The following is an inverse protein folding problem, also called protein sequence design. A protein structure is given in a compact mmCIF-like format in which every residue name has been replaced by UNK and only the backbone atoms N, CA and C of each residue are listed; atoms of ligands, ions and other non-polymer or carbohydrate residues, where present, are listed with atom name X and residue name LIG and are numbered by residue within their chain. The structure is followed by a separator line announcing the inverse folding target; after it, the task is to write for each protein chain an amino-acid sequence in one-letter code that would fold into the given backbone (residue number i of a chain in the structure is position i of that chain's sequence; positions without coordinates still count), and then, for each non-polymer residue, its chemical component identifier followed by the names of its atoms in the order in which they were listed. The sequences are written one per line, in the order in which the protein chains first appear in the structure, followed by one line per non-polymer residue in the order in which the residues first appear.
data_IF_313214806645
#
_entry.id   IF_313214806645
#
_cell.length_a   1.000
_cell.length_b   1.000
_cell.length_c   1.000
_cell.angle_alpha   90.00
_cell.angle_beta   90.00
_cell.angle_gamma   90.00
#
_symmetry.space_group_name_H-M   'P 1'
#
loop_
_entity.id
_entity.type
_entity.pdbx_description
1 polymer ?
#
# COMPACT_ATOMS: atom_id res chain seq x y z
N UNK A 1 -12.37 29.40 17.16
CA UNK A 1 -11.84 28.42 16.31
C UNK A 1 -13.60 28.27 15.61
N UNK A 2 -13.24 28.02 14.50
CA UNK A 2 -14.83 28.32 13.38
C UNK A 2 -15.27 26.52 13.22
N UNK A 3 -16.60 27.13 13.37
CA UNK A 3 -17.52 25.36 13.70
C UNK A 3 -17.24 24.59 12.56
N UNK A 4 -17.71 25.38 11.51
CA UNK A 4 -17.30 24.20 10.04
C UNK A 4 -15.93 23.76 10.10
N UNK A 5 -14.57 24.79 10.18
CA UNK A 5 -13.58 23.87 10.39
C UNK A 5 -13.46 22.60 11.02
N UNK A 6 -13.96 22.88 12.14
CA UNK A 6 -14.00 21.44 13.08
C UNK A 6 -14.37 20.44 12.16
N UNK A 7 -15.65 20.64 11.75
CA UNK A 7 -16.97 19.40 11.56
C UNK A 7 -15.62 18.70 10.38
N UNK A 8 -15.13 19.83 9.69
CA UNK A 8 -14.42 19.05 8.11
C UNK A 8 -13.28 18.25 8.74
N UNK A 9 -12.45 18.81 9.85
CA UNK A 9 -11.84 18.20 10.61
C UNK A 9 -12.23 16.87 10.66
N UNK A 10 -12.69 16.62 11.50
CA UNK A 10 -13.79 15.84 12.24
C UNK A 10 -14.05 13.90 10.83
N UNK A 11 -14.50 15.37 10.10
CA UNK A 11 -14.80 14.13 8.95
C UNK A 11 -13.49 13.73 8.10
N UNK A 12 -12.63 14.22 7.68
CA UNK A 12 -11.31 14.20 7.24
C UNK A 12 -10.72 13.35 8.04
N UNK A 13 -10.75 13.02 9.82
CA UNK A 13 -10.15 12.24 10.27
C UNK A 13 -10.81 10.45 10.39
N UNK A 14 -12.06 10.76 10.31
CA UNK A 14 -12.99 9.24 9.89
C UNK A 14 -12.78 8.80 8.56
N UNK A 15 -12.82 9.70 7.48
CA UNK A 15 -12.74 8.88 6.12
C UNK A 15 -11.13 8.69 6.11
N UNK A 16 -9.92 9.46 6.65
CA UNK A 16 -8.85 8.77 6.43
C UNK A 16 -8.57 7.04 7.46
N UNK A 17 -9.22 7.37 8.73
CA UNK A 17 -9.44 6.01 9.10
C UNK A 17 -10.05 4.91 8.73
N UNK A 18 -10.78 5.09 8.02
CA UNK A 18 -11.22 3.88 6.76
C UNK A 18 -10.75 3.36 5.69
N UNK A 19 -10.04 4.70 5.29
CA UNK A 19 -8.77 4.50 3.67
C UNK A 19 -7.74 3.67 4.44
N UNK A 20 -7.48 3.77 5.67
CA UNK A 20 -6.16 2.96 6.09
C UNK A 20 -6.92 1.77 6.72
N UNK A 21 -7.96 1.45 7.22
CA UNK A 21 -8.31 0.28 7.36
C UNK A 21 -8.33 -1.03 5.92
N UNK A 22 -8.73 0.00 4.49
CA UNK A 22 -9.15 -0.56 3.48
C UNK A 22 -7.70 -1.08 3.28
N UNK A 23 -6.79 0.02 3.00
CA UNK A 23 -5.05 -0.36 2.50
C UNK A 23 -4.98 -1.75 3.23
N UNK A 24 -4.54 -1.69 4.49
CA UNK A 24 -4.68 -2.87 5.36
C UNK A 24 -5.06 -4.13 5.50
N UNK A 25 -6.18 -4.21 4.66
CA UNK A 25 -6.72 -5.30 4.30
C UNK A 25 -6.53 -5.53 2.67
N UNK A 26 -5.46 -4.76 1.82
CA UNK A 26 -5.89 -5.34 0.68
C UNK A 26 -4.17 -6.04 0.47
N UNK A 27 -3.86 -7.22 0.27
CA UNK A 27 -2.57 -7.55 -0.27
C UNK A 27 -2.24 -7.48 -2.02
N UNK A 28 -0.96 -7.14 -1.71
CA UNK A 28 0.23 -6.84 -3.01
C UNK A 28 1.02 -7.98 -3.07
N UNK A 29 0.85 -8.45 -4.32
CA UNK A 29 2.08 -9.55 -4.22
C UNK A 29 2.95 -9.46 -5.38
N UNK A 30 3.86 -10.04 -5.25
CA UNK A 30 5.17 -9.67 -6.57
C UNK A 30 5.91 -11.31 -6.21
N UNK A 31 5.95 -11.81 -7.44
CA UNK A 31 6.62 -13.23 -7.49
C UNK A 31 7.73 -12.95 -8.52
N UNK A 32 8.92 -13.04 -7.85
CA UNK A 32 10.47 -13.34 -8.58
C UNK A 32 10.83 -14.64 -8.92
N UNK A 33 11.96 -14.41 -9.19
CA UNK A 33 12.54 -15.64 -9.54
C UNK A 33 12.87 -16.76 -8.16
N UNK A 34 13.48 -16.29 -7.17
CA UNK A 34 13.52 -17.40 -6.39
C UNK A 34 12.44 -16.76 -5.01
N UNK A 35 11.97 -16.27 -4.84
CA UNK A 35 11.14 -15.20 -3.52
C UNK A 35 9.33 -14.88 -4.51
N UNK A 36 8.28 -14.82 -3.16
CA UNK A 36 7.27 -14.49 -3.45
C UNK A 36 7.00 -13.28 -2.03
N UNK A 37 6.48 -11.86 -2.67
CA UNK A 37 6.91 -11.17 -1.39
C UNK A 37 5.33 -10.68 -1.35
N UNK A 38 4.34 -10.50 -0.21
CA UNK A 38 3.14 -10.01 -0.34
C UNK A 38 3.56 -8.72 0.85
N UNK A 39 2.83 -7.75 0.03
CA UNK A 39 3.02 -6.28 0.93
C UNK A 39 1.01 -6.08 1.14
N UNK A 40 0.72 -5.14 2.34
CA UNK A 40 -0.48 -4.99 1.96
C UNK A 40 -0.40 -3.44 1.59
N UNK A 41 -1.38 -2.61 1.28
CA UNK A 41 -1.43 -1.66 0.55
C UNK A 41 -0.77 -0.73 0.96
N UNK A 42 -0.75 -0.44 2.72
CA UNK A 42 -0.45 0.34 3.61
C UNK A 42 1.48 0.60 3.46
N UNK A 43 1.91 -0.25 2.48
CA UNK A 43 3.03 -1.07 2.55
C UNK A 43 4.21 -1.46 3.39
N UNK A 44 3.55 -2.03 4.00
CA UNK A 44 3.90 -3.25 4.82
C UNK A 44 4.04 -4.58 4.55
N UNK A 45 5.76 -4.86 4.46
CA UNK A 45 5.85 -6.38 4.07
C UNK A 45 4.90 -7.49 4.79
N UNK A 46 4.26 -8.28 4.73
CA UNK A 46 3.32 -9.19 5.25
C UNK A 46 3.93 -10.87 4.83
N UNK A 47 4.24 -10.89 3.95
CA UNK A 47 5.14 -12.03 3.80
C UNK A 47 5.97 -12.02 2.85
N UNK A 48 6.93 -12.85 2.72
CA UNK A 48 8.13 -13.18 1.94
C UNK A 48 8.47 -15.08 2.08
N UNK A 49 8.16 -15.28 1.22
CA UNK A 49 8.02 -17.15 0.57
C UNK A 49 9.40 -17.28 -0.05
N UNK A 50 9.83 -18.53 -0.08
CA UNK A 50 10.89 -18.82 -0.51
C UNK A 50 10.35 -19.70 -1.52
N UNK A 51 10.39 -19.74 -3.09
CA UNK A 51 9.54 -20.67 -4.09
C UNK A 51 10.69 -21.22 -4.45
N UNK A 52 12.42 -21.12 -4.97
CA UNK A 52 13.63 -21.96 -4.86
C UNK A 52 14.68 -21.99 -4.45
N UNK A 53 15.69 -22.71 -3.91
CA UNK A 53 17.13 -21.82 -4.15
C UNK A 53 17.66 -20.85 -4.91
N UNK A 54 18.52 -20.10 -4.20
CA UNK A 54 19.02 -19.44 -5.44
C UNK A 54 20.63 -19.62 -5.06
N UNK A 55 21.04 -19.60 -6.06
CA UNK A 55 22.57 -19.96 -6.39
C UNK A 55 23.34 -19.04 -5.95
N UNK A 56 22.74 -18.00 -5.12
CA UNK A 56 23.76 -16.70 -4.35
C UNK A 56 23.07 -16.05 -3.20
N UNK A 57 23.69 -15.90 -2.74
CA UNK A 57 22.97 -14.19 -1.30
C UNK A 57 22.65 -13.31 -2.33
N UNK A 58 23.58 -12.78 -3.49
CA UNK A 58 23.52 -11.50 -3.73
C UNK A 58 22.35 -11.71 -5.04
N UNK A 59 22.55 -12.86 -5.66
CA UNK A 59 20.56 -12.77 -6.76
C UNK A 59 19.33 -13.34 -5.70
N UNK A 60 19.36 -13.71 -4.60
CA UNK A 60 18.34 -13.63 -3.68
C UNK A 60 18.13 -12.29 -2.93
N UNK A 61 19.09 -10.97 -3.26
CA UNK A 61 19.38 -10.20 -2.14
C UNK A 61 18.30 -8.98 -3.34
N UNK A 62 19.09 -9.38 -4.78
CA UNK A 62 18.36 -8.94 -5.87
C UNK A 62 17.31 -9.07 -6.20
N UNK A 63 16.45 -10.33 -6.10
CA UNK A 63 15.57 -10.98 -6.76
C UNK A 63 14.43 -10.35 -5.56
N UNK A 64 14.70 -10.16 -3.99
CA UNK A 64 14.06 -9.81 -3.15
C UNK A 64 13.74 -7.97 -3.15
N UNK A 65 14.60 -7.39 -3.46
CA UNK A 65 14.75 -5.67 -3.90
C UNK A 65 13.38 -5.50 -4.67
N UNK A 66 13.93 -6.50 -5.90
CA UNK A 66 13.25 -5.75 -7.17
C UNK A 66 11.30 -6.18 -6.74
N UNK A 67 11.46 -7.87 -6.23
CA UNK A 67 9.85 -7.78 -5.85
C UNK A 67 8.91 -6.82 -4.75
N UNK A 68 9.78 -6.48 -3.83
CA UNK A 68 9.60 -5.84 -2.79
C UNK A 68 9.50 -4.28 -3.46
N UNK A 69 9.66 -4.04 -4.34
CA UNK A 69 10.24 -2.36 -5.22
C UNK A 69 8.53 -2.56 -6.20
N UNK A 70 8.62 -3.86 -6.68
CA UNK A 70 6.82 -4.00 -7.55
C UNK A 70 6.13 -3.93 -7.08
N UNK A 71 5.83 -4.78 -4.95
CA UNK A 71 5.07 -4.44 -4.59
C UNK A 71 4.75 -2.71 -3.90
N UNK A 72 5.58 -2.29 -3.37
CA UNK A 72 5.17 -0.98 -3.26
C UNK A 72 4.77 0.07 -4.30
N UNK A 73 5.15 -0.51 -5.71
CA UNK A 73 4.60 0.39 -6.50
C UNK A 73 3.27 0.29 -6.70
N UNK A 74 2.55 -1.07 -6.19
CA UNK A 74 1.63 -1.71 -7.04
C UNK A 74 0.15 -0.52 -5.57
N UNK A 75 0.85 -0.88 -4.43
CA UNK A 75 0.84 -0.83 -3.76
C UNK A 75 0.43 1.17 -3.21
N UNK A 76 1.19 2.12 -3.68
CA UNK A 76 1.05 3.44 -3.78
C UNK A 76 -0.35 3.73 -5.54
N UNK A 77 0.04 2.80 -6.03
CA UNK A 77 -1.15 2.95 -7.03
C UNK A 77 -2.39 3.00 -7.04
N UNK A 78 -2.51 1.95 -6.05
CA UNK A 78 -4.00 1.50 -5.18
C UNK A 78 -4.41 2.39 -3.93
N UNK A 79 -3.61 3.40 -3.02
CA UNK A 79 -3.35 4.39 -2.61
C UNK A 79 -3.97 5.43 -3.09
N UNK A 80 -3.25 5.88 -3.98
CA UNK A 80 -3.32 6.72 -4.79
C UNK A 80 -5.07 6.97 -5.66
N UNK A 81 -5.79 6.13 -6.09
CA UNK A 81 -6.41 5.65 -6.81
C UNK A 81 -7.97 5.55 -5.35
N UNK A 82 -7.45 5.12 -4.14
CA UNK A 82 -8.27 5.15 -3.50
C UNK A 82 -8.38 6.68 -2.35
N UNK A 83 -7.07 7.23 -2.46
CA UNK A 83 -7.14 9.00 -1.88
C UNK A 83 -8.11 9.79 -2.94
N UNK A 84 -8.03 9.43 -4.33
CA UNK A 84 -9.01 10.48 -5.23
C UNK A 84 -10.35 9.97 -5.15
N UNK A 85 -10.32 8.80 -5.02
CA UNK A 85 -12.22 8.80 -4.44
C UNK A 85 -12.60 8.92 -3.14
N UNK A 86 -11.58 9.43 -2.12
CA UNK A 86 -12.32 10.43 -0.83
C UNK A 86 -12.37 11.59 -0.83
N UNK A 87 -10.90 12.24 -1.51
CA UNK A 87 -11.33 13.62 -2.18
C UNK A 87 -12.58 13.89 -2.92
N UNK A 88 -12.95 13.09 -4.06
CA UNK A 88 -14.33 13.27 -4.74
C UNK A 88 -15.61 13.12 -4.02
N UNK A 89 -15.29 12.11 -3.07
CA UNK A 89 -16.92 12.32 -2.67
C UNK A 89 -16.79 13.43 -0.96
N UNK A 90 -15.68 14.48 -0.65
CA UNK A 90 -15.77 15.40 0.07
C UNK A 90 -15.74 16.81 -0.83
N UNK A 91 -15.86 16.37 -2.25
CA UNK A 91 -16.29 17.56 -2.84
C UNK A 91 -14.80 18.62 -3.17
N UNK A 92 -13.44 17.70 -3.03
CA UNK A 92 -12.10 18.63 -3.00
C UNK A 92 -11.92 18.60 -4.65
N UNK A 93 -10.92 19.02 -5.34
CA UNK A 93 -10.27 18.52 -6.29
C UNK A 93 -9.29 17.40 -5.87
N UNK A 94 -9.38 16.76 -6.81
CA UNK A 94 -8.43 15.66 -6.95
C UNK A 94 -7.49 16.21 -7.80
#
# INVERSE_FOLDING_TARGET
MDFGKLRDMYRLQREAKKVKKELQRVQVEAEGRYVKVITNAEQEVVRIEALRPSPSDADLCADIKDCVNRCMKKAQVYAAEKMKGVMGEMGLPG
#
